data_IF_807258939676
#
_entry.id   IF_807258939676
#
_cell.length_a   1.000
_cell.length_b   1.000
_cell.length_c   1.000
_cell.angle_alpha   90.00
_cell.angle_beta   90.00
_cell.angle_gamma   90.00
#
_symmetry.space_group_name_H-M   'P 1'
#
loop_
_entity.id
_entity.type
_entity.pdbx_description
1 polymer ?
#
# COMPACT_ATOMS: atom_id res chain seq x y z
N UNK A 1 5.41 7.35 -0.23
CA UNK A 1 7.09 6.96 -0.21
C UNK A 1 8.69 7.47 -0.41
N UNK A 2 8.46 8.15 -1.62
CA UNK A 2 9.61 8.81 -2.29
C UNK A 2 10.29 10.05 -1.35
N UNK A 3 9.11 11.14 -0.28
CA UNK A 3 9.50 11.68 0.29
C UNK A 3 10.29 10.93 1.96
N UNK A 4 9.96 10.08 2.20
CA UNK A 4 11.28 9.81 3.15
C UNK A 4 11.85 8.96 2.56
N UNK A 5 12.62 8.99 1.46
CA UNK A 5 14.04 8.26 0.75
C UNK A 5 14.03 9.59 0.65
N UNK A 6 13.75 10.41 0.21
CA UNK A 6 14.35 12.11 -0.08
C UNK A 6 14.94 12.57 1.35
N UNK A 7 13.99 12.65 1.88
CA UNK A 7 14.97 13.14 4.08
C UNK A 7 15.60 12.50 4.03
N UNK A 8 15.46 11.05 4.18
CA UNK A 8 16.86 9.81 4.89
C UNK A 8 18.18 10.42 4.17
N UNK A 9 18.25 10.38 2.09
CA UNK A 9 19.01 10.86 1.61
C UNK A 9 19.65 12.11 1.83
N UNK A 10 18.94 13.02 2.20
CA UNK A 10 19.32 14.40 2.88
C UNK A 10 19.90 14.62 4.35
N UNK A 11 19.52 13.59 4.99
CA UNK A 11 20.43 13.22 6.34
C UNK A 11 21.44 12.56 6.18
N UNK A 12 21.69 11.57 5.16
CA UNK A 12 22.90 11.26 5.29
C UNK A 12 24.05 11.55 4.06
N UNK A 13 23.72 12.90 3.61
CA UNK A 13 24.61 12.71 2.63
C UNK A 13 25.91 13.34 3.20
N UNK A 14 26.26 14.25 4.16
CA UNK A 14 27.40 14.19 4.94
C UNK A 14 28.09 13.14 5.93
N UNK A 15 27.73 11.82 6.03
CA UNK A 15 28.15 10.96 6.54
C UNK A 15 29.15 10.49 6.02
N UNK A 16 30.40 9.43 6.14
CA UNK A 16 30.83 8.59 5.82
C UNK A 16 30.54 7.25 4.93
N UNK A 17 30.56 6.92 3.59
CA UNK A 17 29.63 6.37 2.96
C UNK A 17 29.13 4.79 3.60
N UNK A 18 30.03 4.14 4.22
CA UNK A 18 29.88 3.07 4.94
C UNK A 18 28.78 3.18 5.81
N UNK A 19 28.28 4.23 6.48
CA UNK A 19 27.50 4.46 7.50
C UNK A 19 26.24 4.91 6.93
N UNK A 20 26.52 5.62 5.86
CA UNK A 20 25.37 6.14 4.89
C UNK A 20 24.92 5.12 4.43
N UNK A 21 25.31 3.80 3.75
CA UNK A 21 25.19 2.67 2.92
C UNK A 21 23.93 2.07 3.65
N UNK A 22 24.40 1.96 5.30
CA UNK A 22 24.12 1.19 6.22
C UNK A 22 22.87 1.18 6.33
N UNK A 23 22.87 2.77 6.59
CA UNK A 23 21.44 3.20 6.78
C UNK A 23 20.41 3.39 5.93
N UNK A 24 20.99 2.99 4.40
CA UNK A 24 20.17 2.81 3.34
C UNK A 24 19.43 1.66 3.05
N UNK A 25 20.55 0.58 3.04
CA UNK A 25 20.14 -0.89 3.48
C UNK A 25 19.09 -0.80 4.54
N UNK A 26 18.88 -0.51 5.90
CA UNK A 26 18.45 -0.73 6.64
C UNK A 26 16.59 0.13 6.38
N UNK A 27 16.66 1.06 5.90
CA UNK A 27 15.74 2.22 5.30
C UNK A 27 14.90 1.39 4.12
N UNK A 28 15.60 0.62 3.19
CA UNK A 28 14.94 -0.12 2.39
C UNK A 28 14.45 -1.87 3.18
N UNK A 29 14.96 -1.98 3.88
CA UNK A 29 14.30 -3.38 4.33
C UNK A 29 13.03 -2.89 5.13
N UNK A 30 13.01 -1.49 6.13
CA UNK A 30 11.80 -1.43 6.51
C UNK A 30 11.03 -0.48 5.58
N UNK A 31 11.09 -0.66 4.22
CA UNK A 31 10.26 -0.08 3.75
C UNK A 31 9.43 -1.00 2.87
N UNK A 32 10.53 -2.26 2.59
CA UNK A 32 9.75 -3.31 1.87
C UNK A 32 9.20 -4.24 2.68
N UNK A 33 9.14 -3.96 4.30
CA UNK A 33 8.17 -5.10 5.37
C UNK A 33 7.05 -3.75 5.86
N UNK A 34 6.94 -2.64 5.39
CA UNK A 34 5.93 -1.87 5.39
C UNK A 34 5.12 -2.58 5.39
N UNK A 35 3.79 -2.78 6.02
CA UNK A 35 2.21 -2.43 5.57
C UNK A 35 2.13 -1.20 4.37
N UNK A 36 1.77 -1.78 3.22
CA UNK A 36 1.09 -0.70 2.27
C UNK A 36 -0.18 -0.37 3.12
N UNK A 37 -0.23 1.09 2.74
CA UNK A 37 -1.28 1.75 3.45
C UNK A 37 -2.08 1.13 2.80
N UNK A 38 -3.72 1.00 3.77
CA UNK A 38 -5.05 0.25 3.12
C UNK A 38 -5.60 1.05 3.13
N UNK A 39 -5.94 1.18 1.56
CA UNK A 39 -6.90 1.68 0.52
C UNK A 39 -8.21 1.93 0.97
N UNK A 40 -8.34 1.05 1.66
CA UNK A 40 -10.34 1.10 2.58
C UNK A 40 -10.00 1.13 3.50
N UNK A 41 -10.92 2.37 4.36
CA UNK A 41 -11.71 2.79 5.65
C UNK A 41 -12.64 1.13 5.83
N UNK A 42 -12.31 1.28 7.57
CA UNK A 42 -13.03 0.19 8.49
C UNK A 42 -14.70 -0.03 7.53
N UNK A 43 -14.89 1.29 7.12
CA UNK A 43 -16.72 1.44 6.77
C UNK A 43 -17.02 1.06 5.80
N UNK A 44 -15.77 1.33 4.58
CA UNK A 44 -15.83 0.30 3.19
C UNK A 44 -15.37 -1.30 3.29
N UNK A 45 -14.50 -1.07 4.21
CA UNK A 45 -14.59 -2.91 4.43
C UNK A 45 -15.34 -3.74 4.84
N UNK A 46 -16.41 -2.78 5.70
CA UNK A 46 -17.65 -3.23 6.38
C UNK A 46 -18.69 -3.30 5.00
N UNK A 47 -18.84 -2.47 4.09
CA UNK A 47 -20.20 -2.30 3.06
C UNK A 47 -19.44 -3.35 1.96
N UNK A 48 -18.24 -3.25 1.95
CA UNK A 48 -17.75 -4.60 0.99
C UNK A 48 -17.78 -6.37 1.46
N UNK A 49 -18.10 -6.13 2.72
CA UNK A 49 -18.38 -7.32 3.05
C UNK A 49 -19.86 -8.19 3.23
N UNK A 50 -20.44 -6.94 3.15
CA UNK A 50 -22.39 -6.75 3.10
C UNK A 50 -22.77 -6.93 1.92
N UNK A 51 -21.91 -7.06 0.71
CA UNK A 51 -21.74 -6.88 -0.62
C UNK A 51 -21.52 -7.65 -1.55
N UNK A 52 -20.27 -8.79 -0.49
CA UNK A 52 -20.21 -10.02 -0.64
C UNK A 52 -21.06 -10.85 -0.28
N UNK A 53 -21.88 -10.57 0.74
CA UNK A 53 -23.09 -11.90 1.07
C UNK A 53 -24.16 -11.95 -0.24
N UNK A 54 -24.69 -10.85 -1.43
CA UNK A 54 -25.46 -11.06 -1.79
C UNK A 54 -25.02 -11.30 -3.21
N UNK A 55 -25.58 -12.43 -3.74
CA UNK A 55 -25.44 -13.58 -4.48
C UNK A 55 -25.44 -12.92 -6.13
N UNK A 56 -26.31 -11.17 -5.82
CA UNK A 56 -26.15 -10.88 -7.40
C UNK A 56 -25.66 -9.59 -7.44
N UNK A 57 -24.22 -9.38 -6.77
CA UNK A 57 -22.99 -8.78 -6.68
C UNK A 57 -21.65 -9.07 -6.96
N UNK A 58 -21.60 -9.24 -8.36
CA UNK A 58 -19.70 -9.45 -8.81
C UNK A 58 -19.11 -8.90 -8.18
N UNK A 59 -18.05 -8.63 -7.23
CA UNK A 59 -16.88 -8.10 -6.35
C UNK A 59 -15.42 -9.05 -7.53
N UNK A 60 -14.86 -8.06 -7.98
CA UNK A 60 -13.66 -8.40 -8.75
C UNK A 60 -12.76 -7.91 -8.24
N UNK A 61 -11.25 -8.62 -7.88
CA UNK A 61 -10.24 -7.51 -7.94
C UNK A 61 -9.62 -6.95 -9.18
N UNK A 62 -9.30 -5.95 -9.17
CA UNK A 62 -9.29 -5.12 -10.52
C UNK A 62 -7.44 -5.16 -10.78
N UNK A 63 -6.94 -5.74 -11.71
CA UNK A 63 -5.54 -5.66 -11.92
C UNK A 63 -4.66 -4.24 -11.95
N UNK A 64 -5.15 -3.40 -11.48
CA UNK A 64 -4.18 -2.11 -11.16
C UNK A 64 -4.34 -1.43 -9.67
N UNK A 65 -3.75 -1.82 -8.86
CA UNK A 65 -3.16 -1.37 -7.74
C UNK A 65 -4.01 -1.36 -6.39
N UNK A 66 -4.78 -3.01 -5.68
CA UNK A 66 -5.18 -2.70 -4.75
C UNK A 66 -6.56 -2.35 -4.90
N UNK A 67 -7.01 -1.67 -6.48
CA UNK A 67 -8.73 -1.77 -6.61
C UNK A 67 -9.63 -2.95 -6.86
N UNK A 68 -10.61 -2.81 -6.09
CA UNK A 68 -11.67 -3.64 -6.15
C UNK A 68 -13.09 -2.98 -6.83
N UNK A 69 -13.45 -3.61 -7.94
CA UNK A 69 -14.70 -3.85 -9.16
C UNK A 69 -16.10 -4.16 -8.73
N UNK A 70 -16.84 -3.50 -8.10
CA UNK A 70 -18.46 -3.86 -7.71
C UNK A 70 -19.27 -3.65 -9.28
N UNK A 71 -19.37 -4.86 -9.09
CA UNK A 71 -20.66 -5.12 -10.50
C UNK A 71 -21.88 -5.58 -10.70
N UNK A 72 -23.28 -5.00 -10.44
CA UNK A 72 -24.19 -5.83 -10.85
C UNK A 72 -24.85 -6.82 -11.24
N UNK A 73 -25.07 -8.22 -11.07
CA UNK A 73 -24.62 -9.14 -12.00
C UNK A 73 -25.97 -9.41 -12.53
N UNK A 74 -26.95 -8.52 -12.79
CA UNK A 74 -28.13 -8.75 -13.33
C UNK A 74 -28.47 -7.32 -14.69
N UNK A 75 -28.04 -7.82 -16.20
CA UNK A 75 -29.55 -7.20 -17.16
C UNK A 75 -30.70 -7.55 -16.72
#
# INVERSE_FOLDING_TARGET
MEEIIANVENGIKNLPIRAAENIRMETARILQRAALPKNLTRKESRALRELRQDDSIVILAADKGNATVVMESTD
#
